data_IF_278620612832
#
_entry.id   IF_278620612832
#
_cell.length_a   1.000
_cell.length_b   1.000
_cell.length_c   1.000
_cell.angle_alpha   90.00
_cell.angle_beta   90.00
_cell.angle_gamma   90.00
#
_symmetry.space_group_name_H-M   'P 1'
#
loop_
_entity.id
_entity.type
_entity.pdbx_description
1 polymer ?
#
# COMPACT_ATOMS: atom_id res chain seq x y z
N UNK A 1 8.08 -22.85 1.11
CA UNK A 1 7.10 -21.58 1.19
C UNK A 1 6.10 -22.38 0.96
N UNK A 2 4.92 -21.85 2.15
CA UNK A 2 3.73 -22.68 2.72
C UNK A 2 2.89 -21.56 1.80
N UNK A 3 1.78 -22.41 0.68
CA UNK A 3 0.24 -22.14 -0.31
C UNK A 3 -0.45 -22.12 0.79
N UNK A 4 -1.31 -20.89 0.76
CA UNK A 4 -2.87 -21.39 1.62
C UNK A 4 -3.67 -20.93 -0.09
N UNK A 5 -4.73 -21.93 0.27
CA UNK A 5 -6.14 -21.37 -0.07
C UNK A 5 -7.09 -20.89 0.72
N UNK A 6 -7.17 -19.39 -0.72
CA UNK A 6 -7.97 -18.21 -0.17
C UNK A 6 -9.50 -18.35 -0.52
N UNK A 7 -10.66 -17.76 -0.14
CA UNK A 7 -11.58 -17.55 -0.52
C UNK A 7 -12.02 -15.99 -1.22
N UNK A 8 -12.20 -15.75 -2.21
CA UNK A 8 -12.65 -14.29 -3.06
C UNK A 8 -14.35 -14.00 -1.91
N UNK A 9 -14.09 -13.27 -0.73
CA UNK A 9 -15.14 -13.18 0.41
C UNK A 9 -15.75 -11.83 -0.24
N UNK A 10 -15.45 -10.97 -1.19
CA UNK A 10 -15.72 -9.60 -1.95
C UNK A 10 -14.73 -8.70 -2.67
N UNK A 11 -15.27 -8.21 -3.97
CA UNK A 11 -14.75 -7.49 -5.23
C UNK A 11 -15.44 -6.25 -5.29
N UNK A 12 -14.54 -4.80 -4.76
CA UNK A 12 -14.95 -3.99 -4.85
C UNK A 12 -14.23 -2.79 -5.98
N UNK A 13 -15.24 -2.17 -6.48
CA UNK A 13 -14.47 -0.95 -7.33
C UNK A 13 -13.82 0.18 -6.30
N UNK A 14 -12.72 -0.07 -5.98
CA UNK A 14 -11.86 1.22 -5.66
C UNK A 14 -11.62 2.72 -5.88
N UNK A 15 -11.61 2.23 -7.04
CA UNK A 15 -11.22 3.31 -8.34
C UNK A 15 -11.37 2.86 -9.54
N UNK A 16 -11.54 3.67 -10.22
CA UNK A 16 -11.53 3.72 -12.18
C UNK A 16 -10.94 2.81 -12.93
N UNK A 17 -9.41 2.34 -11.80
CA UNK A 17 -8.78 1.65 -12.50
C UNK A 17 -8.18 0.29 -11.22
N UNK A 18 -8.58 0.67 -9.99
CA UNK A 18 -8.60 -0.68 -9.21
C UNK A 18 -9.44 -1.10 -8.48
N UNK A 19 -9.69 -2.28 -8.29
CA UNK A 19 -10.48 -3.35 -7.52
C UNK A 19 -9.85 -3.32 -6.27
N UNK A 20 -10.33 -3.54 -5.78
CA UNK A 20 -10.01 -4.18 -3.77
C UNK A 20 -10.58 -5.31 -3.77
N UNK A 21 -9.98 -5.93 -3.81
CA UNK A 21 -10.30 -7.70 -3.37
C UNK A 21 -10.14 -8.03 -1.76
N UNK A 22 -10.91 -8.65 -1.14
CA UNK A 22 -10.88 -9.34 -0.11
C UNK A 22 -10.98 -10.75 0.26
N UNK A 23 -10.53 -11.48 0.52
CA UNK A 23 -9.69 -13.08 0.54
C UNK A 23 -9.97 -13.19 2.13
N UNK A 24 -11.26 -14.09 2.29
CA UNK A 24 -11.13 -14.91 3.63
C UNK A 24 -9.71 -16.28 3.50
N UNK A 25 -9.10 -16.54 4.56
CA UNK A 25 -8.61 -17.16 4.56
C UNK A 25 -8.61 -18.19 6.21
N UNK A 26 -9.22 -19.42 5.43
CA UNK A 26 -9.92 -20.15 6.31
C UNK A 26 -8.90 -20.61 7.44
N UNK A 27 -7.36 -21.31 6.71
CA UNK A 27 -5.77 -21.49 7.87
C UNK A 27 -5.29 -20.26 8.73
N UNK A 28 -5.99 -20.95 10.07
CA UNK A 28 -5.62 -19.98 11.05
C UNK A 28 -3.64 -20.34 11.15
N UNK A 29 -2.90 -20.61 10.67
CA UNK A 29 -1.49 -20.26 10.34
C UNK A 29 -1.46 -19.48 9.47
N UNK A 30 -2.21 -19.01 8.28
CA UNK A 30 -1.75 -17.66 7.66
C UNK A 30 -1.28 -16.32 8.50
N UNK A 31 0.29 -15.34 8.92
CA UNK A 31 0.79 -14.53 9.11
C UNK A 31 1.38 -13.62 8.13
N UNK A 32 1.26 -12.46 8.01
CA UNK A 32 1.92 -11.64 7.80
C UNK A 32 2.89 -10.24 8.53
N UNK A 33 3.09 -9.57 7.92
CA UNK A 33 4.00 -8.68 9.13
C UNK A 33 3.73 -7.38 7.91
N UNK A 34 3.20 -6.09 8.42
CA UNK A 34 2.64 -4.80 7.64
C UNK A 34 3.70 -4.30 6.44
N UNK A 35 2.93 -4.30 5.20
CA UNK A 35 3.95 -4.14 4.36
C UNK A 35 3.91 -5.48 3.44
N UNK A 36 3.96 -6.59 4.01
CA UNK A 36 4.36 -7.34 2.95
C UNK A 36 3.05 -7.61 1.71
N UNK A 37 4.11 -8.65 0.55
CA UNK A 37 2.94 -9.02 -0.14
C UNK A 37 2.74 -10.73 0.34
N UNK A 38 1.71 -11.22 -0.98
CA UNK A 38 1.28 -12.34 -1.32
C UNK A 38 1.28 -12.82 -2.93
N UNK A 39 2.31 -13.75 -2.87
CA UNK A 39 1.65 -14.51 -4.70
C UNK A 39 0.73 -14.86 -5.18
N UNK A 40 -0.15 -14.40 -5.37
CA UNK A 40 -1.32 -14.87 -6.22
C UNK A 40 -1.50 -15.85 -6.98
N UNK A 41 -1.66 -16.82 -7.15
CA UNK A 41 -1.61 -17.38 -8.38
C UNK A 41 -3.10 -18.43 -8.19
N UNK A 42 -3.29 -18.21 -9.82
CA UNK A 42 -4.85 -18.61 -10.35
C UNK A 42 -4.61 -19.54 -11.66
N UNK A 43 -5.52 -19.86 -12.05
CA UNK A 43 -5.04 -21.11 -13.48
C UNK A 43 -6.66 -21.06 -14.45
N UNK A 44 -5.40 -20.57 -15.58
CA UNK A 44 -6.25 -20.05 -16.45
C UNK A 44 -6.47 -21.04 -18.11
N UNK A 45 -7.20 -21.57 -18.83
CA UNK A 45 -6.94 -22.21 -19.88
C UNK A 45 -6.01 -23.30 -19.46
N UNK A 46 -5.82 -23.53 -18.39
CA UNK A 46 -5.05 -25.17 -17.84
C UNK A 46 -3.22 -24.61 -17.61
N UNK A 47 -3.06 -23.17 -17.17
CA UNK A 47 -2.06 -22.91 -16.93
C UNK A 47 -2.21 -21.62 -15.97
N UNK A 48 -1.19 -22.01 -14.89
CA UNK A 48 -0.64 -21.29 -13.74
C UNK A 48 -0.34 -19.87 -13.38
N UNK A 49 -0.28 -18.65 -13.95
CA UNK A 49 -0.29 -17.61 -13.53
C UNK A 49 -0.44 -17.42 -12.20
N UNK A 50 1.07 -16.46 -12.03
CA UNK A 50 1.49 -15.80 -10.21
C UNK A 50 2.03 -14.94 -10.32
N UNK A 51 1.45 -13.50 -9.74
CA UNK A 51 1.95 -12.35 -9.15
C UNK A 51 2.07 -11.73 -7.84
N UNK A 52 2.41 -11.27 -7.09
CA UNK A 52 3.06 -10.38 -5.76
C UNK A 52 1.76 -9.12 -6.42
N UNK A 53 1.47 -9.38 -4.69
CA UNK A 53 0.28 -8.00 -4.84
C UNK A 53 -0.06 -7.58 -3.02
N UNK A 54 0.57 -6.58 -2.67
CA UNK A 54 0.90 -5.92 -1.28
C UNK A 54 -0.58 -6.10 -0.58
N UNK A 55 -0.11 -6.60 0.82
CA UNK A 55 -1.31 -7.09 1.39
C UNK A 55 -2.05 -5.42 1.87
N UNK A 56 -2.75 -4.71 1.92
CA UNK A 56 -3.53 -3.65 2.48
C UNK A 56 -3.97 -3.78 4.02
N UNK A 57 -4.45 -5.04 4.40
CA UNK A 57 -4.99 -4.95 5.36
C UNK A 57 -3.87 -4.87 6.94
N UNK A 58 -4.24 -4.23 8.39
CA UNK A 58 -3.31 -4.31 9.60
C UNK A 58 -3.51 -6.30 9.38
N UNK A 59 -2.74 -6.56 9.74
CA UNK A 59 -1.81 -8.03 10.45
C UNK A 59 -2.59 -8.09 11.53
N UNK A 60 -3.35 -6.83 12.54
CA UNK A 60 -4.28 -7.32 13.65
C UNK A 60 -5.25 -8.53 13.34
N UNK A 61 -5.75 -7.98 12.04
CA UNK A 61 -7.12 -8.99 11.54
C UNK A 61 -6.81 -9.96 10.93
N UNK A 62 -7.03 -11.14 11.78
CA UNK A 62 -6.78 -12.48 11.22
C UNK A 62 -7.94 -12.82 10.89
N UNK A 63 -7.42 -14.09 9.49
CA UNK A 63 -8.41 -14.65 8.58
C UNK A 63 -8.90 -14.16 7.76
N UNK A 64 -8.84 -12.83 7.01
CA UNK A 64 -8.79 -11.91 5.75
C UNK A 64 -7.80 -11.17 5.31
N UNK A 65 -7.45 -10.81 3.97
CA UNK A 65 -6.76 -9.98 3.83
C UNK A 65 -7.65 -9.38 2.86
N UNK A 66 -7.06 -7.95 2.02
CA UNK A 66 -7.63 -7.10 1.19
C UNK A 66 -5.96 -6.90 0.08
N UNK A 67 -6.40 -6.90 -1.15
CA UNK A 67 -5.63 -6.92 -2.06
C UNK A 67 -5.69 -5.50 -2.77
N UNK A 68 -5.28 -4.32 -3.04
CA UNK A 68 -5.92 -3.27 -4.44
C UNK A 68 -4.95 -3.87 -5.55
N UNK A 69 -6.13 -3.96 -6.29
CA UNK A 69 -5.50 -4.47 -7.73
C UNK A 69 -5.40 -3.71 -8.40
N UNK A 70 -4.34 -2.83 -9.43
CA UNK A 70 -4.69 -2.06 -10.97
C UNK A 70 -4.85 -2.91 -11.86
N UNK A 71 -6.04 -2.50 -12.57
CA UNK A 71 -6.73 -3.00 -14.39
C UNK A 71 -4.98 -2.82 -14.88
N UNK A 72 -4.97 -4.12 -15.92
CA UNK A 72 -3.42 -4.36 -16.57
C UNK A 72 -4.50 -5.11 -17.56
N UNK A 73 -4.30 -4.94 -18.82
CA UNK A 73 -4.93 -6.09 -20.23
C UNK A 73 -3.24 -6.86 -20.34
N UNK A 74 -2.41 -6.79 -19.71
CA UNK A 74 -0.99 -7.02 -20.08
C UNK A 74 -0.64 -8.12 -19.16
N UNK A 75 -1.13 -8.04 -17.58
CA UNK A 75 -0.04 -8.83 -16.93
C UNK A 75 -2.10 -9.67 -16.42
N UNK A 76 -1.78 -11.18 -16.59
CA UNK A 76 -2.54 -11.87 -17.01
C UNK A 76 -3.43 -12.28 -15.22
N UNK A 77 -2.98 -12.33 -14.15
CA UNK A 77 -3.15 -12.17 -12.90
C UNK A 77 -4.62 -10.88 -12.90
N UNK A 78 -3.75 -9.64 -12.88
CA UNK A 78 -4.47 -8.29 -12.76
C UNK A 78 -5.98 -8.60 -13.74
N UNK A 79 -5.84 -9.04 -14.94
CA UNK A 79 -6.57 -8.93 -16.39
C UNK A 79 -7.89 -10.17 -15.74
N UNK A 80 -7.81 -11.11 -15.38
CA UNK A 80 -8.56 -12.17 -14.87
C UNK A 80 -9.56 -11.55 -13.78
N UNK A 81 -8.65 -11.04 -12.64
CA UNK A 81 -9.09 -10.55 -11.35
C UNK A 81 -10.43 -9.30 -11.52
N UNK A 82 -10.08 -8.67 -12.73
CA UNK A 82 -10.93 -7.30 -13.22
C UNK A 82 -12.07 -8.12 -14.06
N UNK A 83 -11.90 -8.91 -14.85
CA UNK A 83 -12.63 -9.82 -16.15
C UNK A 83 -13.65 -10.77 -15.71
N UNK A 84 -12.86 -12.08 -14.90
CA UNK A 84 -13.63 -13.41 -14.85
C UNK A 84 -13.42 -13.33 -13.30
N UNK A 85 -12.85 -12.98 -12.59
CA UNK A 85 -12.93 -13.53 -10.84
C UNK A 85 -14.64 -12.70 -10.05
N UNK A 86 -14.83 -14.19 -9.60
CA UNK A 86 -15.98 -14.13 -8.92
C UNK A 86 -15.86 -13.78 -7.62
N UNK A 87 -17.12 -13.70 -6.22
CA UNK A 87 -16.83 -13.83 -4.87
C UNK A 87 -17.50 -15.44 -5.16
N UNK A 88 -16.58 -15.97 -3.91
CA UNK A 88 -16.71 -17.00 -3.95
C UNK A 88 -15.22 -18.49 -4.72
N UNK A 89 -15.18 -18.12 -5.59
CA UNK A 89 -13.85 -18.40 -6.10
C UNK A 89 -12.91 -18.80 -5.41
N UNK A 90 -11.82 -19.72 -5.09
CA UNK A 90 -10.83 -20.35 -4.50
C UNK A 90 -9.77 -20.01 -5.29
N UNK A 91 -8.79 -19.63 -4.64
CA UNK A 91 -7.64 -19.36 -5.46
C UNK A 91 -6.66 -19.54 -4.34
N UNK A 92 -4.82 -19.64 -4.73
CA UNK A 92 -3.98 -20.03 -4.12
C UNK A 92 -3.27 -18.72 -3.44
N UNK A 93 -2.33 -18.25 -2.42
CA UNK A 93 -1.89 -17.38 -2.11
C UNK A 93 -0.73 -17.94 -1.48
N UNK A 94 0.60 -17.03 -1.35
CA UNK A 94 1.90 -17.52 -0.60
C UNK A 94 1.29 -16.78 0.95
N UNK A 95 2.11 -17.06 1.99
CA UNK A 95 2.77 -16.76 2.89
C UNK A 95 2.93 -15.36 2.82
N UNK A 96 2.28 -14.28 3.58
CA UNK A 96 3.16 -13.00 3.35
C UNK A 96 4.66 -13.22 3.31
N UNK A 97 5.67 -12.61 2.85
CA UNK A 97 6.66 -12.27 2.80
C UNK A 97 7.01 -11.12 2.23
N UNK A 98 8.69 -10.81 1.77
CA UNK A 98 9.25 -9.48 1.44
C UNK A 98 9.81 -8.78 2.76
N UNK A 99 10.76 -8.42 2.47
CA UNK A 99 11.53 -7.65 3.40
C UNK A 99 10.88 -5.69 3.61
N UNK A 100 10.34 -5.54 3.12
CA UNK A 100 9.18 -4.02 3.03
C UNK A 100 8.26 -4.39 4.28
N UNK A 101 9.25 -4.00 5.42
CA UNK A 101 8.25 -4.13 7.12
C UNK A 101 8.78 -3.15 7.80
N UNK A 102 7.49 -2.45 8.75
CA UNK A 102 7.96 -1.66 9.74
C UNK A 102 7.04 -2.27 10.87
N UNK A 103 8.43 -2.46 11.99
CA UNK A 103 7.65 -2.69 13.39
C UNK A 103 8.37 -1.98 14.24
N UNK A 104 7.28 -1.55 15.06
CA UNK A 104 7.48 0.13 16.52
C UNK A 104 8.58 -0.43 17.07
N UNK A 105 9.52 -1.41 17.56
CA UNK A 105 10.76 -1.50 17.80
C UNK A 105 11.81 -0.56 16.73
N UNK A 106 11.65 -0.33 15.48
CA UNK A 106 12.48 -0.05 14.27
C UNK A 106 12.62 2.01 14.31
N UNK A 107 11.65 2.48 14.91
CA UNK A 107 11.73 3.79 15.02
C UNK A 107 9.98 4.42 15.91
N UNK A 108 10.15 5.33 16.28
CA UNK A 108 8.62 5.81 16.76
C UNK A 108 8.27 6.81 15.90
N UNK A 109 9.10 7.31 14.76
CA UNK A 109 8.40 8.42 13.60
C UNK A 109 8.38 7.14 12.02
N UNK A 110 7.68 7.06 11.36
CA UNK A 110 7.46 7.05 10.06
C UNK A 110 6.77 7.58 8.91
N UNK A 111 7.36 7.76 7.92
CA UNK A 111 6.90 8.57 6.46
C UNK A 111 6.84 7.72 5.53
N UNK A 112 5.78 7.36 4.90
CA UNK A 112 5.27 6.82 4.23
C UNK A 112 4.95 7.53 2.73
N UNK A 113 5.74 7.18 1.90
CA UNK A 113 5.71 7.92 0.81
C UNK A 113 5.11 6.98 -0.38
N UNK A 114 4.16 7.41 -1.14
CA UNK A 114 2.95 6.37 -1.84
C UNK A 114 3.32 7.14 -3.25
N UNK A 115 3.08 6.69 -4.29
CA UNK A 115 2.63 6.86 -5.58
C UNK A 115 1.58 5.41 -6.48
N UNK A 116 0.85 6.42 -6.48
CA UNK A 116 -0.67 5.58 -7.46
C UNK A 116 -1.14 4.51 -6.39
N UNK A 117 -0.45 3.08 -7.01
CA UNK A 117 -0.83 2.11 -6.59
C UNK A 117 0.11 1.34 -5.39
N UNK A 118 1.54 2.11 -5.55
CA UNK A 118 2.73 1.67 -4.55
C UNK A 118 1.81 2.36 -3.65
N UNK A 119 0.80 2.72 -2.56
CA UNK A 119 0.48 3.13 -1.56
C UNK A 119 -0.03 1.40 -0.94
N UNK A 120 -0.10 0.79 -1.42
CA UNK A 120 -0.81 -0.79 -0.97
C UNK A 120 0.21 -1.02 0.16
N UNK A 121 1.30 -1.38 0.44
CA UNK A 121 2.37 -1.62 1.38
C UNK A 121 1.88 -0.66 2.17
N UNK A 122 2.29 0.48 2.22
CA UNK A 122 2.50 1.39 3.08
C UNK A 122 1.10 1.65 3.68
N UNK A 123 -0.28 1.20 3.01
CA UNK A 123 -1.72 1.43 3.57
C UNK A 123 -1.66 0.21 4.37
N UNK A 124 -0.90 -1.03 4.86
CA UNK A 124 -0.42 -1.92 5.78
C UNK A 124 0.05 -2.01 6.64
N UNK A 125 1.09 -1.17 7.06
CA UNK A 125 1.63 0.09 8.03
C UNK A 125 0.95 0.73 8.74
N UNK A 126 0.35 1.77 8.00
CA UNK A 126 -0.56 2.38 8.47
C UNK A 126 -1.72 2.33 9.35
N UNK A 127 -2.56 1.59 8.79
CA UNK A 127 -3.83 0.36 9.10
C UNK A 127 -2.91 -0.40 10.66
N UNK A 128 -1.77 -0.72 10.17
CA UNK A 128 -1.24 -1.45 11.85
C UNK A 128 -1.12 -0.54 12.78
N UNK A 129 -0.31 0.71 12.75
CA UNK A 129 -0.04 2.02 13.49
C UNK A 129 -1.45 2.42 13.96
N UNK A 130 -2.75 2.01 13.26
CA UNK A 130 -4.21 2.64 13.68
C UNK A 130 -4.66 1.68 14.16
N UNK A 131 -4.68 0.16 14.15
CA UNK A 131 -5.53 -0.62 14.08
C UNK A 131 -4.77 -1.35 15.62
N UNK A 132 -3.55 -1.57 15.83
CA UNK A 132 -2.84 -2.01 16.59
C UNK A 132 -2.63 -0.39 18.06
N UNK A 133 -3.03 0.35 18.08
CA UNK A 133 -3.30 1.57 18.65
C UNK A 133 -1.64 1.88 18.96
N UNK A 134 -0.53 2.49 18.12
CA UNK A 134 0.79 1.97 18.44
C UNK A 134 0.96 3.53 18.73
N UNK A 135 2.20 4.19 19.35
CA UNK A 135 2.68 5.46 19.77
C UNK A 135 2.86 6.13 18.79
N UNK A 136 3.25 5.47 17.34
CA UNK A 136 4.19 5.96 16.16
C UNK A 136 3.72 6.94 16.14
N UNK A 137 4.77 8.19 15.34
CA UNK A 137 4.05 8.98 14.28
C UNK A 137 4.34 9.16 12.80
N UNK A 138 2.62 9.01 12.15
CA UNK A 138 2.49 8.31 10.87
C UNK A 138 2.45 8.94 9.96
N UNK A 139 3.46 9.55 9.03
CA UNK A 139 3.05 10.37 7.86
C UNK A 139 2.79 9.83 6.41
N UNK A 140 1.56 9.41 5.87
CA UNK A 140 1.10 9.24 5.02
C UNK A 140 1.22 10.47 3.79
N UNK A 141 2.39 10.10 2.92
CA UNK A 141 2.61 11.39 2.01
C UNK A 141 1.87 10.49 0.62
N UNK A 142 0.65 11.05 0.09
CA UNK A 142 -0.09 9.86 -1.47
C UNK A 142 0.45 10.97 -2.42
N UNK A 143 0.37 10.80 -3.38
CA UNK A 143 0.64 11.17 -4.74
C UNK A 143 -0.19 10.29 -6.10
N UNK A 144 -1.34 11.10 -6.07
CA UNK A 144 -1.97 10.00 -7.29
C UNK A 144 -2.14 11.05 -8.84
N UNK A 145 -1.88 10.69 -9.72
CA UNK A 145 -2.18 11.36 -11.10
C UNK A 145 -3.50 12.19 -11.12
N UNK A 146 -4.50 11.59 -10.43
CA UNK A 146 -6.09 11.83 -10.96
C UNK A 146 -6.63 12.09 -9.50
N UNK A 147 -7.67 12.80 -9.03
CA UNK A 147 -7.73 13.18 -7.73
C UNK A 147 -9.53 11.51 -7.60
N UNK A 148 -9.64 10.78 -8.50
CA UNK A 148 -10.56 9.80 -8.67
C UNK A 148 -9.80 8.56 -8.07
N UNK A 149 -8.05 8.72 -8.37
CA UNK A 149 -7.42 7.24 -7.97
C UNK A 149 -6.82 7.16 -6.67
N UNK A 150 -7.81 8.32 -5.93
CA UNK A 150 -7.10 8.00 -4.24
C UNK A 150 -8.37 6.85 -4.05
N UNK A 151 -7.14 6.08 -3.83
CA UNK A 151 -7.38 4.59 -2.46
C UNK A 151 -8.14 5.38 -1.44
N UNK A 152 -8.84 4.75 -1.08
CA UNK A 152 -9.75 4.66 0.62
C UNK A 152 -9.48 5.95 1.30
N UNK A 153 -9.78 6.69 0.25
CA UNK A 153 -10.17 8.44 0.32
C UNK A 153 -10.41 8.91 1.67
N UNK A 154 -11.91 8.02 2.27
CA UNK A 154 -12.67 8.61 3.62
C UNK A 154 -12.09 7.92 4.57
N UNK A 155 -11.35 6.46 4.80
CA UNK A 155 -10.34 6.04 5.09
C UNK A 155 -9.11 7.02 5.96
N UNK A 156 -8.87 7.50 5.14
CA UNK A 156 -7.59 7.91 5.39
C UNK A 156 -7.74 9.18 6.26
N UNK A 157 -8.78 9.99 5.49
CA UNK A 157 -9.92 11.80 5.57
C UNK A 157 -10.19 11.09 7.36
N UNK A 158 -10.44 10.00 7.49
CA UNK A 158 -11.31 10.11 8.90
C UNK A 158 -10.09 9.68 10.02
N UNK A 159 -9.08 8.70 9.14
CA UNK A 159 -8.13 8.47 10.56
C UNK A 159 -7.34 9.44 10.72
N UNK A 160 -6.66 10.64 9.60
CA UNK A 160 -6.08 11.58 10.37
C UNK A 160 -6.53 12.91 10.95
N UNK A 161 -8.51 12.58 11.12
CA UNK A 161 -9.57 13.35 12.22
C UNK A 161 -8.95 12.77 13.50
N UNK A 162 -9.33 11.79 13.18
CA UNK A 162 -9.76 11.03 14.73
C UNK A 162 -8.56 10.40 15.50
N UNK A 163 -7.25 10.45 15.16
CA UNK A 163 -6.02 10.18 15.20
C UNK A 163 -5.08 11.16 14.94
N UNK A 164 -4.27 11.76 17.00
CA UNK A 164 -3.58 12.29 16.58
C UNK A 164 -2.70 12.24 15.69
N UNK A 165 -1.58 11.13 16.12
CA UNK A 165 -0.48 10.55 15.84
C UNK A 165 -0.67 9.50 14.19
N UNK A 166 -1.51 9.77 13.24
CA UNK A 166 -1.64 9.57 12.24
C UNK A 166 -2.17 11.14 11.00
N UNK A 167 -1.01 11.12 10.10
CA UNK A 167 -1.45 12.51 9.23
C UNK A 167 -0.99 12.37 7.79
N UNK A 168 -2.05 12.89 7.50
CA UNK A 168 -2.40 12.36 5.60
C UNK A 168 -1.85 13.64 4.79
N UNK A 169 -1.24 13.48 3.95
CA UNK A 169 -1.23 14.48 3.26
C UNK A 169 -0.82 14.27 1.97
N UNK A 170 -2.31 14.27 0.81
CA UNK A 170 -2.42 13.70 -0.84
C UNK A 170 -2.07 14.93 -1.42
N UNK A 171 -1.40 14.60 -2.73
CA UNK A 171 -1.33 15.80 -3.68
C UNK A 171 -1.18 15.08 -4.78
N UNK A 172 -2.41 15.97 -6.11
CA UNK A 172 -2.82 15.41 -7.10
C UNK A 172 -2.01 16.27 -8.50
N UNK A 173 -1.15 15.04 -9.44
CA UNK A 173 -0.60 15.85 -10.10
C UNK A 173 -1.38 16.55 -11.49
N UNK A 174 -2.27 15.69 -11.97
CA UNK A 174 -3.43 16.57 -12.80
C UNK A 174 -4.85 17.07 -12.28
N UNK A 175 -4.40 17.76 -11.88
CA UNK A 175 -6.11 18.39 -10.85
C UNK A 175 -6.54 18.46 -11.36
N UNK A 176 -7.72 18.07 -11.38
CA UNK A 176 -9.32 18.86 -12.27
C UNK A 176 -9.61 19.98 -11.36
N UNK A 177 -11.03 20.62 -11.49
CA UNK A 177 -11.75 21.98 -11.18
C UNK A 177 -12.37 21.60 -9.73
N UNK A 178 -12.44 20.43 -9.44
CA UNK A 178 -13.55 20.23 -7.92
C UNK A 178 -12.18 19.59 -7.29
N UNK A 179 -10.63 19.74 -7.20
CA UNK A 179 -9.67 19.82 -6.58
C UNK A 179 -9.14 20.68 -5.59
N UNK A 180 -8.80 21.02 -4.21
CA UNK A 180 -8.72 21.73 -3.74
C UNK A 180 -7.75 20.89 -2.74
N UNK A 181 -6.64 20.03 -2.63
CA UNK A 181 -5.98 19.60 -1.98
C UNK A 181 -4.06 20.28 -1.92
N UNK A 182 -3.99 19.65 -2.08
CA UNK A 182 -2.46 19.61 -2.42
C UNK A 182 -2.35 19.36 -3.99
N UNK A 183 -1.11 20.07 -4.72
CA UNK A 183 -1.20 19.70 -6.46
C UNK A 183 0.62 19.85 -6.54
N UNK A 184 0.28 18.86 -7.92
CA UNK A 184 2.02 18.89 -8.29
C UNK A 184 2.53 17.24 -7.65
N UNK A 185 4.22 17.33 -8.29
CA UNK A 185 5.03 16.54 -7.36
C UNK A 185 4.85 16.29 -6.25
N UNK A 186 5.59 15.61 -5.14
CA UNK A 186 6.09 15.64 -4.10
C UNK A 186 7.50 16.39 -4.30
N UNK A 187 7.77 17.08 -3.43
CA UNK A 187 8.65 18.23 -3.43
C UNK A 187 9.16 18.70 -2.16
N UNK A 188 10.99 18.94 -2.21
CA UNK A 188 11.49 19.62 -0.78
C UNK A 188 10.18 20.31 0.13
N UNK A 189 9.35 21.28 -0.27
CA UNK A 189 8.35 22.29 0.24
C UNK A 189 7.35 21.17 1.41
N UNK A 190 7.02 20.33 0.45
CA UNK A 190 6.18 19.71 0.67
C UNK A 190 7.04 18.24 1.94
N UNK A 191 7.89 18.11 1.81
CA UNK A 191 8.64 17.01 2.86
C UNK A 191 9.02 17.72 4.12
N UNK A 192 9.53 19.73 3.83
CA UNK A 192 9.88 19.42 5.04
C UNK A 192 9.03 20.71 6.33
N UNK A 193 7.56 20.48 5.68
CA UNK A 193 6.66 20.84 5.82
C UNK A 193 6.13 19.96 6.96
N UNK A 194 6.53 18.45 6.59
CA UNK A 194 6.18 17.08 7.74
C UNK A 194 6.74 17.79 9.45
N UNK A 195 7.65 18.39 9.39
CA UNK A 195 8.71 18.83 10.52
C UNK A 195 8.99 17.45 11.29
N UNK A 196 9.50 16.46 10.87
CA UNK A 196 9.52 14.88 11.67
C UNK A 196 10.94 14.88 12.34
N UNK A 197 11.39 14.03 13.19
CA UNK A 197 12.53 13.77 13.84
C UNK A 197 13.74 13.22 12.78
N UNK A 198 15.04 13.30 13.23
CA UNK A 198 16.20 12.68 12.40
C UNK A 198 16.62 11.42 12.70
N UNK A 199 15.21 10.76 13.69
CA UNK A 199 15.30 9.34 13.87
C UNK A 199 14.66 9.02 13.04
N UNK A 200 13.31 9.22 12.18
CA UNK A 200 12.56 9.30 11.34
C UNK A 200 12.73 8.26 10.29
N UNK A 201 11.70 6.92 10.30
CA UNK A 201 11.87 6.15 8.48
C UNK A 201 11.16 6.56 7.55
N UNK A 202 11.70 6.10 6.63
CA UNK A 202 11.03 6.28 5.30
C UNK A 202 10.72 5.55 4.23
N UNK A 203 9.81 5.27 3.75
CA UNK A 203 9.43 4.09 3.09
C UNK A 203 8.69 4.62 1.75
N UNK A 204 9.10 3.77 1.13
CA UNK A 204 9.30 4.56 -0.42
C UNK A 204 8.27 3.53 -0.98
N UNK A 205 7.17 3.75 -1.99
CA UNK A 205 6.52 2.66 -3.08
C UNK A 205 5.94 3.45 -4.35
N UNK A 206 6.03 2.86 -5.20
CA UNK A 206 5.16 3.69 -5.93
C UNK A 206 6.54 3.75 -7.86
N UNK A 207 5.66 3.77 -8.82
CA UNK A 207 6.62 4.20 -10.09
C UNK A 207 8.15 4.48 -9.74
N UNK A 208 9.00 3.27 -10.64
CA UNK A 208 10.34 3.56 -10.27
C UNK A 208 10.91 4.65 -10.40
N UNK A 209 10.39 5.62 -11.28
CA UNK A 209 11.09 6.86 -11.14
C UNK A 209 10.70 7.96 -9.92
N UNK A 210 9.73 7.28 -9.61
CA UNK A 210 9.16 8.67 -8.08
C UNK A 210 10.13 8.16 -7.10
N UNK A 211 10.55 6.47 -7.16
CA UNK A 211 11.09 6.10 -5.87
C UNK A 211 12.87 6.68 -6.01
N UNK A 212 12.93 6.75 -7.27
CA UNK A 212 14.46 6.73 -7.60
C UNK A 212 14.91 8.62 -7.27
N UNK A 213 13.90 9.54 -7.69
CA UNK A 213 13.84 10.70 -7.20
C UNK A 213 13.61 11.17 -5.76
N UNK A 214 12.52 10.49 -5.52
CA UNK A 214 12.45 10.91 -3.90
C UNK A 214 13.55 10.12 -3.04
N UNK A 215 14.01 8.99 -3.32
CA UNK A 215 15.33 8.51 -2.87
C UNK A 215 16.53 9.15 -3.26
N UNK A 216 16.80 10.24 -4.09
CA UNK A 216 17.84 11.06 -4.20
C UNK A 216 17.79 12.27 -3.62
N UNK A 217 16.14 12.97 -3.57
CA UNK A 217 15.60 13.49 -2.45
C UNK A 217 16.36 13.77 -1.26
N UNK A 218 15.40 12.56 -0.65
CA UNK A 218 15.88 12.66 0.68
C UNK A 218 17.31 12.42 1.56
N UNK A 219 17.86 11.93 0.92
CA UNK A 219 19.22 11.55 0.84
C UNK A 219 20.13 13.51 0.64
N UNK A 220 19.62 14.18 -0.19
CA UNK A 220 20.35 15.71 -0.53
C UNK A 220 19.62 16.14 0.74
N UNK A 221 18.42 15.99 1.04
CA UNK A 221 17.99 16.36 2.47
C UNK A 221 18.47 15.84 3.97
N UNK A 222 19.38 14.89 3.47
CA UNK A 222 20.49 14.82 4.65
C UNK A 222 19.93 13.46 5.21
N UNK A 223 18.62 12.51 5.34
CA UNK A 223 18.46 11.72 5.11
C UNK A 223 19.34 10.20 4.98
N UNK A 224 20.44 10.42 6.62
CA UNK A 224 20.90 8.67 5.77
C UNK A 224 20.58 7.44 4.86
N UNK A 225 20.87 6.72 4.22
CA UNK A 225 20.24 6.28 3.12
C UNK A 225 19.84 4.86 4.05
N UNK A 226 20.11 3.88 5.08
CA UNK A 226 19.68 2.92 6.20
C UNK A 226 18.57 3.05 6.83
N UNK A 227 18.01 4.72 6.53
CA UNK A 227 16.47 5.01 6.76
C UNK A 227 15.66 5.24 5.73
N UNK A 228 16.04 4.80 4.57
CA UNK A 228 15.19 4.87 3.35
C UNK A 228 15.12 3.63 3.07
N UNK A 229 13.80 3.04 3.16
CA UNK A 229 13.23 1.97 2.68
C UNK A 229 12.91 1.64 1.67
N UNK A 230 12.72 1.11 0.67
CA UNK A 230 12.02 0.92 -0.69
C UNK A 230 11.79 -0.29 -1.11
N UNK A 231 10.63 -0.25 -1.82
CA UNK A 231 10.38 -1.62 -2.23
C UNK A 231 10.79 -1.39 -3.91
N UNK A 232 11.69 -2.84 -4.29
CA UNK A 232 11.96 -2.98 -5.72
C UNK A 232 11.62 -4.53 -6.13
N UNK A 233 10.03 -3.88 -6.76
CA UNK A 233 9.03 -4.65 -7.96
C UNK A 233 8.60 -3.81 -9.46
N UNK A 234 9.14 -4.06 -9.98
CA UNK A 234 8.70 -3.28 -11.54
C UNK A 234 8.15 -4.60 -12.46
#
# INVERSE_FOLDING_TARGET
MHIFDAQIAAITPATPSIHALRLAIPDPAFRFLPGQWVDLSIEVDGVTHTAGYSITTSPIHQGEIELAIKASAHHPVARWMHEQARVGDVIRISQGQGPFVYLPEMSDNVVLIGGGVGITPLLSIFRHVRDARLPTQAHLVYSVSDSREILFRDELDAAARNHDNLHVSITVTQADAGWHGLTGRIDPVKLHALDVPDDTLYYLCGPKGMVEDMSTLLHDLGVPMNRIIFEKWW
#
